data_IF_948969390849
#
_entry.id   IF_948969390849
#
_cell.length_a   1.000
_cell.length_b   1.000
_cell.length_c   1.000
_cell.angle_alpha   90.00
_cell.angle_beta   90.00
_cell.angle_gamma   90.00
#
_symmetry.space_group_name_H-M   'P 1'
#
loop_
_entity.id
_entity.type
_entity.pdbx_description
1 polymer ?
#
# COMPACT_ATOMS: atom_id res chain seq x y z
N UNK A 1 9.38 -56.61 -0.57
CA UNK A 1 8.88 -55.94 -2.10
C UNK A 1 7.41 -56.50 -1.63
N UNK A 2 6.51 -55.60 -1.29
CA UNK A 2 6.56 -53.82 -1.95
C UNK A 2 5.51 -53.11 -0.44
N UNK A 3 5.99 -52.38 -0.10
CA UNK A 3 5.52 -51.10 0.72
C UNK A 3 3.89 -50.72 -0.53
N UNK A 4 3.15 -50.60 0.29
CA UNK A 4 1.72 -50.20 -0.65
C UNK A 4 0.67 -50.18 -0.21
N UNK A 5 -0.46 -50.26 0.79
CA UNK A 5 -1.82 -50.17 0.62
C UNK A 5 -1.92 -49.47 2.24
N UNK A 6 -1.41 -48.72 2.97
CA UNK A 6 -2.32 -47.84 4.17
C UNK A 6 -2.13 -46.71 4.29
N UNK A 7 -2.42 -46.37 3.08
CA UNK A 7 -3.18 -44.53 3.06
C UNK A 7 -4.11 -44.30 2.08
N UNK A 8 -5.23 -44.80 2.91
CA UNK A 8 -6.65 -44.37 1.93
C UNK A 8 -7.75 -44.28 2.94
N UNK A 9 -7.02 -43.96 4.09
CA UNK A 9 -8.43 -43.81 5.10
C UNK A 9 -8.11 -42.84 6.87
N UNK A 10 -7.08 -42.01 5.84
CA UNK A 10 -7.50 -41.00 7.26
C UNK A 10 -7.71 -39.51 6.49
N UNK A 11 -8.64 -39.48 5.72
CA UNK A 11 -8.53 -37.93 5.24
C UNK A 11 -10.49 -37.44 4.85
N UNK A 12 -11.15 -38.67 6.28
CA UNK A 12 -12.11 -38.17 6.36
C UNK A 12 -12.30 -37.82 8.06
N UNK A 13 -11.97 -36.42 8.43
CA UNK A 13 -12.11 -35.58 9.65
C UNK A 13 -11.52 -34.31 9.65
N UNK A 14 -12.46 -33.30 9.66
CA UNK A 14 -11.92 -31.83 9.34
C UNK A 14 -11.59 -31.35 8.14
N UNK A 15 -13.09 -31.64 7.22
CA UNK A 15 -13.67 -30.64 6.23
C UNK A 15 -14.00 -29.31 7.26
N UNK A 16 -13.02 -28.22 7.87
CA UNK A 16 -13.22 -27.28 8.24
C UNK A 16 -13.18 -26.10 6.84
N UNK A 17 -15.00 -26.38 6.68
CA UNK A 17 -15.18 -25.21 5.55
C UNK A 17 -14.26 -23.79 6.43
N UNK A 18 -12.80 -23.58 5.99
CA UNK A 18 -12.38 -22.29 5.56
C UNK A 18 -13.72 -21.62 5.02
N UNK A 19 -14.65 -21.13 5.55
CA UNK A 19 -15.43 -20.02 4.98
C UNK A 19 -14.57 -18.73 4.98
N UNK A 20 -13.73 -18.97 3.45
CA UNK A 20 -13.08 -17.90 3.13
C UNK A 20 -14.29 -17.02 3.43
N UNK A 21 -14.07 -15.99 4.05
CA UNK A 21 -14.97 -14.90 4.03
C UNK A 21 -14.28 -14.19 2.87
N UNK A 22 -15.08 -14.17 1.76
CA UNK A 22 -14.99 -13.93 0.37
C UNK A 22 -14.82 -11.70 0.56
N UNK A 23 -14.12 -11.36 1.12
CA UNK A 23 -13.81 -9.75 1.19
C UNK A 23 -13.31 -9.55 -0.48
N UNK A 24 -14.25 -9.31 -0.68
CA UNK A 24 -14.36 -8.21 -1.94
C UNK A 24 -13.39 -7.73 -2.29
N UNK A 25 -12.24 -8.16 -2.93
CA UNK A 25 -10.78 -7.33 -3.18
C UNK A 25 -11.03 -7.09 -4.86
N UNK A 26 -10.63 -5.84 -4.54
CA UNK A 26 -10.25 -5.32 -6.01
C UNK A 26 -9.25 -4.72 -6.27
N UNK A 27 -8.80 -5.06 -7.27
CA UNK A 27 -7.42 -4.81 -7.60
C UNK A 27 -7.52 -3.90 -9.16
N UNK A 28 -6.68 -2.81 -9.14
CA UNK A 28 -6.74 -2.29 -10.46
C UNK A 28 -5.54 -2.09 -10.59
N UNK A 29 -5.34 -2.31 -11.91
CA UNK A 29 -4.09 -2.45 -12.46
C UNK A 29 -4.70 -1.81 -13.96
N UNK A 30 -3.30 -1.30 -14.67
CA UNK A 30 -3.87 -0.74 -16.38
C UNK A 30 -4.72 -1.62 -17.53
N UNK A 31 -4.28 -2.84 -17.28
CA UNK A 31 -4.52 -4.02 -17.75
C UNK A 31 -5.90 -4.08 -18.09
N UNK A 32 -6.60 -3.62 -16.50
CA UNK A 32 -8.23 -3.94 -16.47
C UNK A 32 -8.65 -2.63 -17.17
N UNK A 33 -8.37 -1.90 -17.31
CA UNK A 33 -8.88 -0.44 -17.94
C UNK A 33 -8.77 -0.66 -19.42
N UNK A 34 -7.83 -1.27 -19.97
CA UNK A 34 -8.33 -1.78 -21.69
C UNK A 34 -9.48 -2.26 -21.84
N UNK A 35 -10.05 -2.60 -21.07
CA UNK A 35 -12.13 -2.99 -21.50
C UNK A 35 -13.01 -1.64 -20.70
N UNK A 36 -12.68 -0.60 -20.14
CA UNK A 36 -13.56 0.25 -19.78
C UNK A 36 -13.67 1.05 -21.25
N UNK A 37 -14.59 1.22 -21.37
CA UNK A 37 -15.01 2.12 -23.22
C UNK A 37 -14.94 3.38 -23.17
N UNK A 38 -14.96 4.17 -22.16
CA UNK A 38 -14.57 5.41 -21.75
C UNK A 38 -14.51 6.27 -20.31
N UNK A 39 -13.27 7.30 -20.45
CA UNK A 39 -12.74 7.78 -19.20
C UNK A 39 -13.94 8.06 -18.23
N UNK A 40 -14.81 8.93 -18.99
CA UNK A 40 -16.37 9.14 -18.40
C UNK A 40 -16.77 8.41 -17.22
N UNK A 41 -16.96 7.10 -17.82
CA UNK A 41 -17.89 6.08 -16.83
C UNK A 41 -17.01 5.25 -16.15
N UNK A 42 -15.61 5.56 -15.85
CA UNK A 42 -14.35 4.94 -14.86
C UNK A 42 -14.87 5.26 -13.65
N UNK A 43 -15.35 7.11 -13.23
CA UNK A 43 -15.41 7.32 -11.69
C UNK A 43 -16.72 6.37 -11.35
N UNK A 44 -17.38 6.79 -11.89
CA UNK A 44 -18.92 6.17 -11.75
C UNK A 44 -18.92 4.78 -11.30
N UNK A 45 -18.39 3.89 -12.45
CA UNK A 45 -17.91 2.66 -12.19
C UNK A 45 -17.17 2.00 -11.21
N UNK A 46 -16.28 2.57 -10.81
CA UNK A 46 -14.82 2.88 -9.66
C UNK A 46 -15.80 2.73 -8.19
N UNK A 47 -16.55 3.83 -8.20
CA UNK A 47 -17.09 4.16 -7.06
C UNK A 47 -18.16 3.52 -6.47
N UNK A 48 -19.24 2.61 -7.84
CA UNK A 48 -20.32 1.55 -7.38
C UNK A 48 -19.64 0.37 -6.73
N UNK A 49 -18.53 -0.21 -7.53
CA UNK A 49 -17.71 -1.32 -6.92
C UNK A 49 -17.08 -0.90 -5.53
N UNK A 50 -16.69 0.59 -5.49
CA UNK A 50 -15.89 0.78 -3.82
C UNK A 50 -16.88 0.25 -3.24
N UNK A 51 -18.38 1.10 -3.02
CA UNK A 51 -19.06 0.42 -1.74
C UNK A 51 -19.61 -0.62 -1.61
N UNK A 52 -19.04 -1.73 -2.05
CA UNK A 52 -18.50 -2.94 -1.53
C UNK A 52 -17.75 -3.89 -1.47
N UNK A 53 -16.38 -2.90 -1.18
CA UNK A 53 -14.60 -3.86 -1.03
C UNK A 53 -14.55 -2.93 0.23
N UNK A 54 -13.91 -4.03 0.71
CA UNK A 54 -13.19 -3.78 1.70
C UNK A 54 -11.41 -3.89 2.02
N UNK A 55 -11.35 -4.58 0.73
CA UNK A 55 -9.94 -4.55 -0.09
C UNK A 55 -9.75 -3.79 -1.27
N UNK A 56 -8.34 -2.78 -1.24
CA UNK A 56 -8.11 -2.52 -2.80
C UNK A 56 -6.45 -2.61 -2.57
N UNK A 57 -6.25 -2.77 -4.30
CA UNK A 57 -4.93 -3.20 -4.59
C UNK A 57 -4.98 -2.18 -5.66
N UNK A 58 -4.15 -1.20 -5.26
CA UNK A 58 -3.70 0.28 -7.01
C UNK A 58 -2.29 0.05 -7.20
N UNK A 59 -2.28 -0.41 -8.44
CA UNK A 59 -1.18 -0.46 -9.38
C UNK A 59 -0.82 0.98 -9.91
N UNK A 60 -0.48 1.51 -10.12
CA UNK A 60 0.11 2.43 -10.79
C UNK A 60 1.42 2.56 -11.97
N UNK A 61 1.68 1.13 -11.92
CA UNK A 61 3.20 0.87 -12.23
C UNK A 61 3.32 1.71 -14.27
N UNK A 62 1.94 0.96 -14.39
CA UNK A 62 1.76 1.34 -16.02
C UNK A 62 1.28 2.67 -16.37
N UNK A 63 0.85 3.18 -15.14
CA UNK A 63 0.30 4.97 -15.42
C UNK A 63 1.03 5.92 -16.52
N UNK A 64 2.31 5.38 -16.64
CA UNK A 64 2.97 6.27 -17.74
C UNK A 64 3.04 5.99 -18.86
N UNK A 65 2.45 4.69 -19.36
CA UNK A 65 2.63 3.96 -20.36
C UNK A 65 1.43 4.44 -21.03
N UNK A 66 0.40 5.05 -20.40
CA UNK A 66 -1.16 5.81 -21.09
C UNK A 66 -0.41 6.56 -21.85
N UNK A 67 -0.34 6.48 -23.37
CA UNK A 67 0.09 7.21 -24.56
C UNK A 67 -0.80 8.74 -24.80
N UNK A 68 -1.61 8.82 -23.56
CA UNK A 68 -2.68 10.43 -23.57
C UNK A 68 -2.00 11.02 -21.87
N UNK A 69 -1.65 12.17 -21.88
CA UNK A 69 -0.84 12.45 -20.46
C UNK A 69 -1.96 13.09 -19.55
N UNK A 70 -3.62 13.44 -20.48
CA UNK A 70 -4.43 13.94 -19.38
C UNK A 70 -5.25 13.13 -18.95
N UNK A 71 -5.34 11.47 -19.64
CA UNK A 71 -5.61 10.45 -19.17
C UNK A 71 -4.92 9.83 -17.69
N UNK A 72 -3.27 9.78 -17.79
CA UNK A 72 -2.81 9.21 -16.51
C UNK A 72 -3.86 10.18 -15.63
N UNK A 73 -3.32 11.67 -15.87
CA UNK A 73 -3.58 12.50 -13.56
C UNK A 73 -5.86 12.01 -14.13
N UNK A 74 -6.10 12.16 -14.54
CA UNK A 74 -7.50 11.95 -14.33
C UNK A 74 -8.05 10.17 -14.08
N UNK A 75 -7.30 9.17 -14.51
CA UNK A 75 -7.28 8.17 -14.15
C UNK A 75 -7.06 8.19 -12.50
N UNK A 76 -5.59 8.74 -12.25
CA UNK A 76 -5.12 8.59 -11.13
C UNK A 76 -6.26 9.48 -10.04
N UNK A 77 -6.89 10.40 -10.33
CA UNK A 77 -7.52 11.57 -9.56
C UNK A 77 -9.08 10.59 -9.34
N UNK A 78 -9.70 9.55 -10.58
CA UNK A 78 -10.37 8.65 -10.69
C UNK A 78 -10.41 7.45 -9.45
N UNK A 79 -9.22 6.91 -9.71
CA UNK A 79 -9.07 5.64 -8.57
C UNK A 79 -9.06 5.97 -6.93
N UNK A 80 -8.06 7.11 -6.80
CA UNK A 80 -8.00 8.26 -5.69
C UNK A 80 -9.58 8.59 -4.95
N UNK A 81 -10.21 9.15 -5.88
CA UNK A 81 -11.87 9.58 -5.50
C UNK A 81 -12.69 8.32 -5.32
N UNK A 82 -12.32 7.21 -5.98
CA UNK A 82 -13.05 5.59 -5.93
C UNK A 82 -12.81 5.00 -4.35
N UNK A 83 -11.67 5.39 -4.31
CA UNK A 83 -10.86 4.55 -2.48
C UNK A 83 -11.78 5.28 -1.51
N UNK A 84 -11.77 6.86 -1.63
CA UNK A 84 -12.74 7.76 -0.61
C UNK A 84 -14.01 7.61 -0.70
N UNK A 85 -14.54 7.73 -1.51
CA UNK A 85 -16.06 6.99 -2.04
C UNK A 85 -16.99 5.80 -0.84
N UNK A 86 -16.21 5.06 -0.28
CA UNK A 86 -16.20 3.74 1.07
C UNK A 86 -15.23 3.77 2.06
N UNK A 87 -14.29 5.16 2.02
CA UNK A 87 -13.02 5.02 2.71
C UNK A 87 -13.48 4.49 4.58
N UNK A 88 -14.75 4.45 5.16
CA UNK A 88 -15.53 3.81 5.84
C UNK A 88 -15.41 2.53 6.26
N UNK A 89 -15.26 1.86 4.87
CA UNK A 89 -15.65 0.69 4.88
C UNK A 89 -13.87 0.25 4.51
N UNK A 90 -13.36 0.60 3.61
CA UNK A 90 -11.69 0.14 3.18
C UNK A 90 -10.92 -0.58 4.91
N UNK A 91 -10.99 -1.72 4.70
CA UNK A 91 -9.84 -2.43 6.00
C UNK A 91 -8.63 -2.55 5.73
N UNK A 92 -7.91 -2.62 3.96
CA UNK A 92 -6.69 -3.39 3.68
C UNK A 92 -6.35 -2.24 2.52
N UNK A 93 -5.39 -1.48 2.22
CA UNK A 93 -5.16 -0.70 1.22
C UNK A 93 -3.58 -1.42 0.84
N UNK A 94 -3.48 -1.86 -0.55
CA UNK A 94 -2.02 -1.81 -1.62
C UNK A 94 -1.65 -0.77 -2.30
N UNK A 95 -0.53 0.00 -1.97
CA UNK A 95 -0.82 1.30 -3.42
C UNK A 95 0.93 0.57 -3.79
N UNK A 96 0.87 0.37 -5.36
CA UNK A 96 2.66 0.88 -5.98
C UNK A 96 2.35 2.02 -6.72
N UNK A 97 3.35 2.78 -6.06
CA UNK A 97 3.73 3.98 -6.67
C UNK A 97 4.94 4.28 -7.25
N UNK A 98 4.63 4.40 -8.73
CA UNK A 98 5.95 4.60 -9.12
C UNK A 98 6.72 6.42 -9.67
N UNK A 99 6.28 7.07 -9.30
CA UNK A 99 6.50 7.92 -9.12
C UNK A 99 6.53 9.42 -8.23
N UNK A 100 6.82 10.44 -7.80
CA UNK A 100 6.30 11.80 -7.00
C UNK A 100 5.18 12.19 -7.33
N UNK A 101 4.73 12.24 -8.45
CA UNK A 101 3.05 12.64 -8.87
C UNK A 101 2.15 12.12 -8.98
N UNK A 102 2.07 10.47 -8.65
CA UNK A 102 1.54 9.26 -7.64
C UNK A 102 1.37 9.91 -6.34
N UNK A 103 2.90 9.45 -5.64
CA UNK A 103 2.59 9.95 -4.10
C UNK A 103 2.08 11.14 -4.03
N UNK A 104 2.49 12.16 -4.46
CA UNK A 104 1.77 13.48 -4.06
C UNK A 104 0.07 13.36 -3.83
N UNK A 105 -0.55 12.55 -5.40
CA UNK A 105 -1.97 12.63 -5.42
C UNK A 105 -2.27 11.29 -4.08
N UNK A 106 -1.67 10.27 -4.36
CA UNK A 106 -2.14 9.46 -2.62
C UNK A 106 -2.19 10.10 -1.58
N UNK A 107 -0.76 10.65 -1.32
CA UNK A 107 -0.91 11.78 -0.01
C UNK A 107 -1.85 12.48 0.33
N UNK A 108 -2.27 13.63 -0.44
CA UNK A 108 -3.39 14.65 -0.80
C UNK A 108 -5.23 13.42 -0.32
N UNK A 109 -4.53 12.62 -1.06
CA UNK A 109 -5.97 11.59 -0.57
C UNK A 109 -6.44 11.18 0.66
N UNK A 110 -5.39 10.80 1.31
CA UNK A 110 -5.30 10.24 3.05
C UNK A 110 -5.08 11.26 3.26
N UNK A 111 -5.32 12.31 3.19
CA UNK A 111 -4.90 13.04 4.33
C UNK A 111 -6.25 14.27 4.00
N UNK A 112 -7.10 13.72 3.29
CA UNK A 112 -8.66 14.51 2.85
C UNK A 112 -9.21 13.81 3.44
N UNK A 113 -9.31 12.12 3.78
CA UNK A 113 -10.42 11.04 3.67
C UNK A 113 -9.77 10.44 4.94
N UNK A 114 -11.07 10.37 6.18
CA UNK A 114 -10.02 9.56 6.78
C UNK A 114 -11.38 8.17 6.62
N UNK A 115 -10.33 7.42 6.57
CA UNK A 115 -9.85 5.75 6.63
C UNK A 115 -10.05 5.04 7.40
N UNK A 116 -11.31 5.54 8.97
CA UNK A 116 -11.24 4.83 9.61
C UNK A 116 -11.58 3.59 10.48
N UNK A 117 -11.64 2.42 8.86
CA UNK A 117 -11.76 1.22 8.63
C UNK A 117 -10.25 0.74 8.57
N UNK A 118 -9.30 1.40 8.16
CA UNK A 118 -7.87 0.89 8.00
C UNK A 118 -7.49 0.14 8.89
N UNK A 119 -7.26 -0.93 8.57
CA UNK A 119 -6.37 -1.96 9.52
C UNK A 119 -5.14 -2.46 8.87
N UNK A 120 -4.50 -2.35 7.55
CA UNK A 120 -3.79 -2.44 7.02
C UNK A 120 -3.35 -1.45 6.02
N UNK A 121 -2.24 -1.21 6.26
CA UNK A 121 -1.41 0.09 4.67
C UNK A 121 -0.45 -0.90 4.09
N UNK A 122 -0.13 -0.99 2.76
CA UNK A 122 1.33 -1.01 2.06
C UNK A 122 1.43 -0.08 1.32
N UNK A 123 2.64 0.08 0.76
CA UNK A 123 3.18 0.80 -0.04
C UNK A 123 4.37 0.18 -0.22
N UNK A 124 4.25 -0.09 -2.05
CA UNK A 124 5.39 -0.54 -2.61
C UNK A 124 5.52 0.82 -3.55
N UNK A 125 7.14 1.38 -3.39
CA UNK A 125 7.71 2.15 -3.73
C UNK A 125 8.65 2.43 -4.85
N UNK A 126 8.81 2.58 -6.40
CA UNK A 126 10.02 2.31 -7.26
C UNK A 126 10.55 3.61 -6.93
N UNK A 127 12.19 3.13 -6.39
CA UNK A 127 12.93 3.98 -5.99
C UNK A 127 13.21 5.45 -7.06
N UNK A 128 13.35 5.02 -8.23
CA UNK A 128 13.83 6.06 -9.24
C UNK A 128 12.92 6.82 -8.92
N UNK A 129 11.64 6.88 -7.95
CA UNK A 129 10.92 8.34 -8.37
C UNK A 129 11.07 9.61 -7.07
N UNK A 130 11.86 8.71 -6.34
CA UNK A 130 12.02 9.86 -5.17
C UNK A 130 13.61 9.99 -5.03
N UNK A 131 14.49 9.48 -6.05
CA UNK A 131 15.91 9.86 -6.15
C UNK A 131 16.32 11.47 -5.78
N UNK A 132 15.62 12.31 -6.59
CA UNK A 132 15.00 13.72 -6.93
C UNK A 132 14.67 15.03 -6.22
N UNK A 133 13.55 14.21 -5.59
CA UNK A 133 12.28 14.80 -4.75
C UNK A 133 11.57 13.73 -3.79
N UNK A 134 11.95 13.83 -2.54
CA UNK A 134 11.74 13.00 -1.93
C UNK A 134 10.62 13.49 -0.66
N UNK A 135 10.13 14.79 -0.91
CA UNK A 135 9.58 15.64 -0.46
C UNK A 135 8.20 14.83 -0.72
N UNK A 136 7.48 14.33 -1.54
CA UNK A 136 6.63 14.03 -1.73
C UNK A 136 6.07 12.35 -0.86
N UNK A 137 7.23 11.76 -0.76
CA UNK A 137 7.63 10.61 0.04
C UNK A 137 6.91 11.06 1.36
N UNK A 138 7.88 12.04 1.98
CA UNK A 138 8.04 12.70 3.15
C UNK A 138 6.39 12.88 3.52
N UNK A 139 5.76 13.76 2.50
CA UNK A 139 4.06 14.00 2.73
C UNK A 139 3.37 12.85 2.59
N UNK A 140 3.78 11.70 1.38
CA UNK A 140 2.39 10.79 1.59
C UNK A 140 2.77 9.33 2.99
N UNK A 141 3.99 9.88 3.25
CA UNK A 141 4.04 8.76 4.92
C UNK A 141 3.13 10.02 5.52
N UNK A 142 3.53 10.96 5.96
CA UNK A 142 3.01 11.85 6.44
C UNK A 142 0.98 12.04 6.73
N UNK A 143 1.17 11.88 5.47
CA UNK A 143 -0.58 11.85 5.55
C UNK A 143 -0.97 10.13 5.87
N UNK A 144 -0.42 8.93 5.00
CA UNK A 144 -0.50 7.95 6.21
C UNK A 144 -0.60 7.93 7.56
N UNK A 145 -0.40 8.58 8.17
CA UNK A 145 0.19 8.20 9.67
C UNK A 145 -1.42 8.83 10.17
N UNK A 146 -2.09 9.93 9.76
CA UNK A 146 -3.25 10.83 10.12
C UNK A 146 -4.28 9.97 9.52
N UNK A 147 -4.10 8.95 8.50
CA UNK A 147 -5.61 8.16 7.33
C UNK A 147 -5.96 7.43 8.44
N UNK A 148 -5.73 6.80 9.47
CA UNK A 148 -6.06 5.41 10.42
C UNK A 148 -5.66 5.94 11.76
N UNK A 149 -6.13 5.69 12.78
CA UNK A 149 -6.11 5.48 14.24
C UNK A 149 -5.94 4.32 14.61
N UNK A 150 -6.53 3.36 14.24
CA UNK A 150 -6.65 1.99 13.93
C UNK A 150 -5.99 1.28 12.91
N UNK A 151 -4.67 1.60 12.82
CA UNK A 151 -4.02 0.97 11.77
C UNK A 151 -3.17 -0.13 12.07
N UNK A 152 -3.61 -1.53 12.15
CA UNK A 152 -2.41 -2.60 12.62
C UNK A 152 -1.29 -3.14 11.75
N UNK A 153 -1.19 -2.86 10.54
CA UNK A 153 0.03 -3.44 10.09
C UNK A 153 0.44 -2.17 8.80
N UNK A 154 1.77 -2.00 8.84
CA UNK A 154 1.94 -1.00 7.65
C UNK A 154 3.62 -1.33 7.45
N UNK A 155 3.06 -1.61 6.21
CA UNK A 155 4.53 -1.66 5.15
C UNK A 155 4.79 -0.99 3.46
N UNK A 156 6.23 -0.59 3.89
CA UNK A 156 7.07 0.05 3.09
C UNK A 156 7.87 -0.78 2.14
N UNK A 157 7.69 -1.40 0.91
CA UNK A 157 8.88 -2.12 0.25
C UNK A 157 9.38 -1.27 -0.80
N UNK A 158 10.58 -0.69 -1.27
CA UNK A 158 11.53 -0.05 -2.26
C UNK A 158 11.48 -1.02 -3.23
N UNK A 159 10.95 -1.31 -4.52
CA UNK A 159 11.83 -1.63 -5.45
C UNK A 159 12.50 -0.68 -6.30
N UNK A 160 13.78 -1.49 -6.06
CA UNK A 160 15.02 -0.40 -6.87
C UNK A 160 14.44 -1.04 -8.16
N UNK A 161 15.16 -0.05 -9.18
CA UNK A 161 14.91 -0.29 -10.75
C UNK A 161 16.59 -0.56 -11.10
N UNK A 162 17.58 0.01 -10.20
CA UNK A 162 18.68 0.10 -10.64
C UNK A 162 19.74 0.33 -9.44
N UNK A 163 20.67 -1.06 -9.06
CA UNK A 163 21.18 -1.84 -7.44
C UNK A 163 22.02 -0.88 -7.91
N UNK A 164 22.65 0.54 -8.60
CA UNK A 164 23.62 1.63 -8.47
C UNK A 164 23.24 2.92 -7.23
N UNK A 165 21.97 3.22 -7.59
CA UNK A 165 21.34 4.25 -7.17
C UNK A 165 20.48 3.68 -5.71
N UNK A 166 20.87 4.07 -4.61
CA UNK A 166 20.29 3.91 -3.40
C UNK A 166 19.09 4.77 -3.09
N UNK A 167 18.05 5.22 -2.95
CA UNK A 167 17.00 6.44 -2.38
C UNK A 167 17.44 6.43 -0.62
N UNK A 168 18.19 7.53 -0.53
CA UNK A 168 18.67 8.08 0.23
C UNK A 168 17.27 8.52 1.32
N UNK A 169 16.67 8.09 2.11
CA UNK A 169 16.03 8.87 2.58
C UNK A 169 16.17 10.11 3.39
N UNK A 170 15.58 11.23 2.93
CA UNK A 170 15.93 12.46 3.65
C UNK A 170 15.33 12.17 5.61
N UNK A 171 15.64 13.29 6.51
CA UNK A 171 15.27 13.45 7.59
C UNK A 171 13.51 13.48 7.97
N UNK A 172 13.13 13.92 7.10
CA UNK A 172 11.62 14.49 7.02
C UNK A 172 10.79 12.98 6.53
N UNK A 173 11.10 12.01 5.79
CA UNK A 173 11.08 10.53 5.61
C UNK A 173 10.97 9.79 6.37
N UNK A 174 12.20 9.81 7.19
CA UNK A 174 12.12 8.67 8.37
C UNK A 174 11.18 9.51 9.42
N UNK A 175 11.40 10.78 9.78
CA UNK A 175 10.39 11.00 11.14
C UNK A 175 8.59 11.28 10.51
N UNK A 176 8.47 10.87 9.01
CA UNK A 176 7.07 10.39 8.76
C UNK A 176 6.93 9.25 8.45
N UNK A 177 7.87 8.41 8.65
CA UNK A 177 8.07 6.92 9.20
C UNK A 177 8.00 6.56 10.70
N UNK A 178 8.61 7.52 11.14
CA UNK A 178 8.65 7.30 12.99
C UNK A 178 7.09 7.89 13.58
N UNK A 179 6.56 8.94 12.58
CA UNK A 179 4.92 9.21 12.92
C UNK A 179 3.87 7.67 12.83
N UNK A 180 4.17 7.31 11.90
CA UNK A 180 3.32 6.07 11.64
C UNK A 180 3.35 4.77 12.44
N UNK A 181 4.79 4.67 13.61
CA UNK A 181 4.73 3.87 14.68
C UNK A 181 3.94 4.03 15.34
N UNK A 182 4.10 5.38 16.84
CA UNK A 182 3.15 6.21 17.76
C UNK A 182 2.13 6.08 17.04
N UNK A 183 1.08 4.65 16.78
CA UNK A 183 0.25 4.27 16.56
C UNK A 183 -0.11 3.56 17.34
N UNK A 184 -1.12 3.72 18.71
CA UNK A 184 -1.36 2.78 19.40
C UNK A 184 -1.86 1.19 18.97
N UNK A 185 -2.45 1.29 17.90
CA UNK A 185 -3.09 0.19 17.12
C UNK A 185 -1.64 -0.52 16.01
N UNK A 186 -0.89 -0.17 16.24
CA UNK A 186 0.25 -0.81 15.10
C UNK A 186 1.00 -2.14 15.76
N UNK A 187 0.63 -3.06 15.03
CA UNK A 187 1.49 -4.36 15.56
C UNK A 187 2.61 -5.05 14.50
N UNK A 188 2.67 -3.72 13.16
CA UNK A 188 3.63 -4.58 12.35
C UNK A 188 3.88 -3.46 11.75
N UNK A 189 5.34 -3.57 11.77
CA UNK A 189 6.15 -2.40 11.11
C UNK A 189 7.00 -3.36 9.89
N UNK A 190 7.19 -3.13 8.54
CA UNK A 190 7.83 -4.08 7.55
C UNK A 190 8.64 -2.88 6.52
N UNK A 191 9.69 -2.89 6.81
CA UNK A 191 10.65 -1.83 5.84
C UNK A 191 11.16 -3.10 4.92
N UNK A 192 11.11 -2.93 3.41
CA UNK A 192 11.82 -3.63 2.57
C UNK A 192 13.08 -2.94 1.77
N UNK A 193 14.03 -3.20 1.90
CA UNK A 193 14.88 -2.72 0.51
C UNK A 193 15.30 -0.88 1.25
N UNK A 194 14.75 -0.49 1.89
CA UNK A 194 14.94 0.39 2.36
C UNK A 194 16.55 1.13 3.31
N UNK A 195 17.45 1.84 2.36
CA UNK A 195 18.41 2.67 3.08
C UNK A 195 18.44 3.70 3.64
N UNK A 196 18.76 3.59 5.04
CA UNK A 196 18.61 4.76 5.79
C UNK A 196 20.00 5.14 6.71
N UNK A 197 21.12 5.03 5.42
CA UNK A 197 21.96 5.07 5.82
C UNK A 197 22.90 7.28 5.62
N UNK A 198 23.17 7.58 6.58
CA UNK A 198 23.50 9.02 6.54
C UNK A 198 21.82 9.71 7.34
N UNK A 199 20.96 9.04 8.16
CA UNK A 199 20.25 9.57 9.16
C UNK A 199 20.45 9.58 10.12
N UNK A 200 20.47 11.15 11.20
CA UNK A 200 21.08 10.90 12.17
C UNK A 200 20.30 10.15 13.36
N UNK A 201 21.44 9.68 14.27
CA UNK A 201 20.66 8.84 15.20
C UNK A 201 19.08 9.30 16.11
N UNK A 202 18.78 10.51 16.27
CA UNK A 202 17.64 10.68 16.62
C UNK A 202 16.82 10.61 16.59
N UNK A 203 16.66 10.50 15.20
CA UNK A 203 15.72 10.36 14.13
C UNK A 203 15.04 9.05 13.60
N UNK A 204 16.54 8.14 14.06
CA UNK A 204 16.34 6.38 13.94
C UNK A 204 15.83 5.89 15.04
N UNK A 205 15.99 6.61 16.63
CA UNK A 205 15.64 5.69 17.35
C UNK A 205 14.61 5.12 17.36
N UNK A 206 13.01 5.92 16.84
CA UNK A 206 11.94 5.48 17.09
C UNK A 206 11.77 4.73 15.98
N UNK A 207 12.24 4.45 15.09
CA UNK A 207 11.93 3.18 14.02
C UNK A 207 13.14 1.74 14.78
N UNK A 208 14.46 1.79 15.45
CA UNK A 208 15.27 0.86 15.76
C UNK A 208 14.29 0.42 17.46
N UNK A 209 13.77 1.52 17.91
CA UNK A 209 12.91 0.85 19.27
C UNK A 209 12.00 0.17 18.58
N UNK A 210 10.95 0.27 17.29
CA UNK A 210 10.05 -0.51 16.72
C UNK A 210 10.22 -2.02 16.16
N UNK A 211 11.55 -1.91 15.89
CA UNK A 211 11.77 -2.74 14.96
C UNK A 211 12.67 -4.23 16.16
N UNK A 212 13.26 -3.85 17.03
CA UNK A 212 13.89 -4.51 17.66
C UNK A 212 13.35 -5.14 18.63
N UNK A 213 11.96 -5.33 19.31
CA UNK A 213 11.62 -6.03 19.87
C UNK A 213 11.15 -7.20 19.06
N UNK A 214 11.18 -7.38 17.96
CA UNK A 214 10.47 -8.35 17.16
C UNK A 214 12.16 -9.43 16.77
N UNK A 215 13.13 -9.02 17.30
CA UNK A 215 14.43 -9.83 17.34
C UNK A 215 14.55 -10.98 18.78
N UNK A 216 13.75 -10.36 19.47
CA UNK A 216 14.34 -11.14 20.77
C UNK A 216 13.32 -11.80 20.96
N UNK A 217 12.22 -12.40 20.20
CA UNK A 217 10.82 -13.18 20.93
C UNK A 217 11.08 -14.39 19.93
#
# INVERSE_FOLDING_TARGET
MSVGRRVCAALQKKKKRFAATSTRRWSWSLGESAVCPFIDALPLHLCQRAKHETERDLNFVLLSSCNQPHTSDEVLRCCCAAMFSAACLIKHIAVTIPSAAVAATVGRTFATAQAASLHTLHFTLHDVAFLRDDSALAALLQAASTASSHRKSFRVTIVACELQHRLHWNQQAVRAIAANIHSLALQVLSLEHVDLQGVNEEDMMPLCEAIYPVAVR
#
